data_IF_636575954509
#
_entry.id   IF_636575954509
#
_cell.length_a   1.000
_cell.length_b   1.000
_cell.length_c   1.000
_cell.angle_alpha   90.00
_cell.angle_beta   90.00
_cell.angle_gamma   90.00
#
_symmetry.space_group_name_H-M   'P 1'
#
loop_
_entity.id
_entity.type
_entity.pdbx_description
1 polymer ?
#
# COMPACT_ATOMS: atom_id res chain seq x y z
N UNK A 1 -45.18 4.71 60.16
CA UNK A 1 -43.77 4.71 60.91
C UNK A 1 -42.95 4.60 59.93
N UNK A 2 -42.01 5.30 59.77
CA UNK A 2 -41.21 5.66 59.11
C UNK A 2 -39.87 4.82 58.75
N UNK A 3 -39.47 4.21 57.69
CA UNK A 3 -38.14 5.01 56.85
C UNK A 3 -37.81 4.52 55.36
N UNK A 4 -37.97 5.80 55.01
CA UNK A 4 -36.67 6.52 53.91
C UNK A 4 -35.81 5.59 52.52
N UNK A 5 -36.15 5.93 51.55
CA UNK A 5 -35.24 5.45 50.49
C UNK A 5 -33.91 6.89 50.01
N UNK A 6 -33.18 6.47 50.49
CA UNK A 6 -32.00 7.69 49.84
C UNK A 6 -31.45 7.57 48.57
N UNK A 7 -31.94 7.93 47.82
CA UNK A 7 -31.22 8.18 45.91
C UNK A 7 -30.81 9.18 45.70
N UNK A 8 -29.00 9.24 45.71
CA UNK A 8 -28.13 10.24 45.54
C UNK A 8 -28.47 10.54 44.30
N UNK A 9 -28.93 11.82 44.04
CA UNK A 9 -29.04 12.80 42.91
C UNK A 9 -28.16 13.69 42.20
N UNK A 10 -26.97 13.15 41.47
CA UNK A 10 -26.01 14.16 41.05
C UNK A 10 -26.71 14.72 40.11
N UNK A 11 -27.24 16.23 40.37
CA UNK A 11 -27.50 17.10 39.21
C UNK A 11 -26.16 17.91 38.65
N UNK A 12 -26.37 18.24 37.34
CA UNK A 12 -25.44 18.89 37.24
C UNK A 12 -26.24 19.83 35.79
N UNK A 13 -25.95 21.25 35.88
CA UNK A 13 -26.66 21.83 34.65
C UNK A 13 -25.38 22.84 33.71
N UNK A 14 -26.33 22.61 32.64
CA UNK A 14 -25.56 23.97 31.96
C UNK A 14 -26.95 24.19 30.95
N UNK A 15 -27.11 25.38 31.02
CA UNK A 15 -28.47 26.16 30.74
C UNK A 15 -29.88 26.16 30.29
N UNK A 16 -30.21 27.13 30.04
CA UNK A 16 -31.52 27.03 30.58
C UNK A 16 -32.70 25.99 29.80
N UNK A 17 -32.09 24.64 29.48
CA UNK A 17 -32.97 23.26 28.86
C UNK A 17 -32.34 22.46 29.78
N UNK A 18 -33.76 21.87 30.33
CA UNK A 18 -33.83 20.67 30.91
C UNK A 18 -33.81 19.17 29.71
N UNK A 19 -32.68 18.38 29.95
CA UNK A 19 -32.76 16.88 28.93
C UNK A 19 -32.69 16.01 30.06
N UNK A 20 -33.60 15.25 30.11
CA UNK A 20 -33.91 13.95 30.87
C UNK A 20 -33.14 13.10 29.59
N UNK A 21 -32.31 12.59 30.02
CA UNK A 21 -31.83 11.25 29.29
C UNK A 21 -32.33 9.99 30.10
N UNK A 22 -33.13 9.59 29.20
CA UNK A 22 -33.95 8.20 29.37
C UNK A 22 -32.57 7.30 29.09
N UNK A 23 -32.15 6.27 29.91
CA UNK A 23 -31.22 5.44 29.31
C UNK A 23 -32.23 3.75 29.39
N UNK A 24 -32.60 3.59 27.91
CA UNK A 24 -33.38 2.82 27.68
C UNK A 24 -32.20 1.50 27.56
N UNK A 25 -32.67 0.51 28.94
CA UNK A 25 -31.86 -0.74 28.77
C UNK A 25 -32.70 -1.49 28.23
N UNK A 26 -32.38 -2.15 27.33
CA UNK A 26 -33.25 -3.32 26.17
C UNK A 26 -32.61 -4.85 26.51
N UNK A 27 -33.27 -5.70 27.37
CA UNK A 27 -32.92 -7.12 27.01
C UNK A 27 -32.26 -7.89 25.97
N UNK A 28 -31.52 -9.20 26.33
CA UNK A 28 -30.95 -9.82 25.52
C UNK A 28 -31.91 -10.73 25.03
N UNK A 29 -32.26 -10.82 23.57
CA UNK A 29 -33.00 -11.61 23.08
C UNK A 29 -32.21 -13.18 21.79
N UNK A 30 -31.80 -13.60 22.55
CA UNK A 30 -31.48 -15.49 21.84
C UNK A 30 -32.48 -15.41 21.07
N UNK A 31 -32.82 -15.57 19.70
CA UNK A 31 -32.79 -17.17 18.68
C UNK A 31 -32.39 -16.66 17.21
N UNK A 32 -32.09 -17.96 16.64
CA UNK A 32 -31.68 -18.03 15.84
C UNK A 32 -32.83 -18.12 14.69
N UNK A 33 -32.85 -17.67 13.38
CA UNK A 33 -33.48 -17.95 12.65
C UNK A 33 -32.13 -17.84 10.87
N UNK A 34 -32.41 -19.20 10.51
CA UNK A 34 -31.75 -19.25 9.28
C UNK A 34 -32.44 -18.66 8.41
N UNK A 35 -32.76 -17.00 7.75
CA UNK A 35 -32.63 -16.42 6.64
C UNK A 35 -31.99 -17.11 5.02
N UNK A 36 -33.00 -18.10 4.75
CA UNK A 36 -32.84 -18.14 2.83
C UNK A 36 -32.29 -16.45 2.46
N UNK A 37 -30.94 -16.51 1.92
CA UNK A 37 -30.79 -15.56 0.53
C UNK A 37 -31.35 -16.17 -0.39
N UNK A 38 -32.62 -15.22 -1.19
CA UNK A 38 -33.11 -15.11 -2.30
C UNK A 38 -31.86 -15.21 -3.28
N UNK A 39 -31.49 -15.59 -4.05
CA UNK A 39 -30.74 -15.18 -4.95
C UNK A 39 -31.50 -14.58 -6.19
N UNK A 40 -31.61 -13.01 -6.16
CA UNK A 40 -32.26 -11.94 -7.40
C UNK A 40 -30.89 -12.15 -8.40
N UNK A 41 -31.10 -13.38 -9.28
CA UNK A 41 -30.28 -13.13 -10.69
C UNK A 41 -30.57 -11.93 -11.24
N UNK A 42 -29.85 -11.07 -11.29
CA UNK A 42 -30.05 -9.96 -12.43
C UNK A 42 -28.73 -10.22 -13.49
N UNK A 43 -29.12 -11.03 -14.90
CA UNK A 43 -28.63 -10.58 -15.64
C UNK A 43 -28.15 -9.40 -16.36
N UNK A 44 -27.10 -9.13 -15.89
CA UNK A 44 -26.50 -8.08 -16.66
C UNK A 44 -25.60 -8.68 -17.81
N UNK A 45 -25.98 -8.65 -18.66
CA UNK A 45 -25.09 -9.06 -20.24
C UNK A 45 -24.32 -8.15 -20.55
N UNK A 46 -23.02 -9.30 -20.03
CA UNK A 46 -21.74 -8.15 -20.24
C UNK A 46 -21.53 -8.98 -21.32
N UNK A 47 -21.56 -8.29 -22.97
CA UNK A 47 -21.12 -8.62 -24.11
C UNK A 47 -19.40 -8.20 -23.77
N UNK A 48 -18.91 -8.92 -23.63
CA UNK A 48 -17.05 -9.56 -23.49
C UNK A 48 -16.56 -9.51 -25.10
N UNK A 49 -16.34 -8.91 -26.45
CA UNK A 49 -15.76 -9.14 -27.45
C UNK A 49 -14.64 -9.90 -27.42
N UNK A 50 -14.93 -11.53 -27.54
CA UNK A 50 -14.33 -12.35 -27.87
C UNK A 50 -13.24 -12.05 -29.43
N UNK A 51 -12.18 -11.04 -29.01
CA UNK A 51 -11.68 -10.64 -30.39
C UNK A 51 -10.12 -11.76 -30.38
N UNK A 52 -10.43 -12.68 -31.04
CA UNK A 52 -9.54 -13.86 -31.85
C UNK A 52 -8.89 -13.20 -33.13
N UNK A 53 -7.63 -12.21 -32.92
CA UNK A 53 -6.67 -11.94 -34.13
C UNK A 53 -6.18 -13.05 -33.74
N UNK A 54 -7.09 -14.46 -35.37
CA UNK A 54 -5.93 -14.95 -35.93
C UNK A 54 -4.81 -14.50 -36.28
N UNK A 55 -3.47 -15.16 -36.13
CA UNK A 55 -1.89 -14.82 -37.23
C UNK A 55 -2.36 -15.58 -38.19
N UNK A 56 -2.62 -14.96 -39.79
CA UNK A 56 -2.66 -15.08 -40.87
C UNK A 56 -0.57 -14.25 -41.29
N UNK A 57 0.13 -14.83 -41.38
CA UNK A 57 1.46 -14.77 -41.93
C UNK A 57 0.93 -14.84 -43.37
N UNK A 58 0.92 -13.77 -44.35
CA UNK A 58 1.11 -13.88 -45.85
C UNK A 58 2.17 -13.23 -46.58
N UNK A 59 2.85 -13.82 -47.20
CA UNK A 59 4.12 -13.15 -47.69
C UNK A 59 3.93 -12.33 -49.08
N UNK A 60 5.07 -11.10 -49.19
CA UNK A 60 5.07 -10.43 -50.15
C UNK A 60 3.55 -10.18 -51.17
N UNK A 61 4.67 -8.28 -50.91
CA UNK A 61 4.30 -7.43 -51.84
C UNK A 61 5.11 -6.16 -52.20
N UNK A 62 6.02 -6.29 -52.63
CA UNK A 62 6.94 -5.18 -53.43
C UNK A 62 7.08 -3.50 -52.50
N UNK A 63 8.15 -3.66 -51.89
CA UNK A 63 9.29 -2.54 -52.96
C UNK A 63 8.23 -1.07 -53.65
N UNK A 64 7.80 -0.52 -52.61
CA UNK A 64 7.65 1.11 -52.98
C UNK A 64 7.17 2.15 -51.94
N UNK A 65 7.81 1.73 -50.39
CA UNK A 65 7.83 2.38 -49.44
C UNK A 65 8.88 2.77 -48.50
N UNK A 66 9.83 2.89 -49.23
CA UNK A 66 11.68 3.04 -49.22
C UNK A 66 12.15 4.24 -49.92
N UNK A 67 11.53 5.00 -50.63
CA UNK A 67 12.16 6.22 -50.81
C UNK A 67 11.62 7.89 -50.47
N UNK A 68 11.06 7.88 -49.46
CA UNK A 68 10.26 9.30 -49.04
C UNK A 68 10.65 9.49 -47.49
N UNK A 69 11.92 8.95 -46.40
CA UNK A 69 12.53 8.84 -45.45
C UNK A 69 13.68 9.10 -45.09
N UNK A 70 14.20 10.02 -46.79
CA UNK A 70 15.72 9.77 -46.89
C UNK A 70 15.94 11.80 -47.17
N UNK A 71 14.80 12.57 -47.30
CA UNK A 71 14.47 14.03 -47.53
C UNK A 71 14.49 15.29 -46.48
N UNK A 72 14.03 14.44 -44.94
CA UNK A 72 14.62 15.37 -43.75
C UNK A 72 15.93 15.43 -43.73
N UNK A 73 16.68 15.63 -44.68
CA UNK A 73 18.19 15.81 -43.51
C UNK A 73 18.92 17.46 -43.95
N UNK A 74 19.34 17.80 -43.35
CA UNK A 74 19.57 18.97 -43.46
C UNK A 74 18.97 20.36 -43.33
N UNK A 75 18.52 21.42 -42.63
CA UNK A 75 18.74 22.66 -42.32
C UNK A 75 18.83 23.25 -41.28
N UNK A 76 20.22 23.79 -40.33
CA UNK A 76 20.43 24.79 -40.13
C UNK A 76 19.71 25.10 -38.63
N UNK A 77 20.63 25.47 -37.85
CA UNK A 77 21.69 25.89 -37.66
C UNK A 77 21.82 26.30 -35.99
N UNK A 78 22.99 26.29 -35.93
CA UNK A 78 23.59 26.44 -34.17
C UNK A 78 22.36 27.75 -33.51
N UNK A 79 22.45 27.18 -32.34
CA UNK A 79 22.01 28.10 -31.26
C UNK A 79 22.91 27.68 -30.20
N UNK A 80 23.58 28.77 -29.22
CA UNK A 80 24.62 28.84 -28.65
C UNK A 80 23.74 28.03 -27.36
N UNK A 81 24.83 26.91 -26.50
CA UNK A 81 24.86 26.60 -25.65
C UNK A 81 25.66 27.81 -24.88
N UNK A 82 24.76 28.26 -24.07
CA UNK A 82 25.29 29.06 -22.92
C UNK A 82 25.78 27.66 -21.97
N UNK A 83 27.16 27.79 -21.20
CA UNK A 83 27.11 27.11 -19.94
C UNK A 83 26.37 27.97 -19.20
N UNK A 84 25.42 27.34 -18.50
CA UNK A 84 24.68 27.99 -17.78
C UNK A 84 25.53 27.47 -16.48
N UNK A 85 26.19 28.08 -15.59
CA UNK A 85 27.00 28.40 -14.62
C UNK A 85 26.27 27.32 -13.88
N UNK A 86 27.39 26.59 -13.61
CA UNK A 86 27.05 25.28 -12.22
C UNK A 86 26.26 25.63 -10.86
N UNK A 87 25.25 25.87 -11.00
CA UNK A 87 24.62 25.93 -9.57
C UNK A 87 24.11 24.70 -9.12
N UNK A 88 25.45 24.32 -7.57
CA UNK A 88 24.82 23.25 -7.59
C UNK A 88 23.93 23.55 -6.59
N UNK A 89 23.14 23.19 -7.57
CA UNK A 89 21.38 22.91 -6.93
C UNK A 89 21.88 21.50 -6.24
N UNK A 90 21.44 21.57 -5.08
CA UNK A 90 21.79 20.12 -4.23
C UNK A 90 20.40 19.06 -4.32
N UNK A 91 20.40 18.74 -5.73
CA UNK A 91 19.32 18.26 -5.95
C UNK A 91 19.25 16.65 -4.73
N UNK A 92 18.71 17.44 -3.85
CA UNK A 92 18.10 16.03 -2.52
C UNK A 92 17.30 15.08 -3.45
N UNK A 93 17.81 13.71 -3.90
CA UNK A 93 17.04 12.77 -4.02
C UNK A 93 16.42 12.68 -3.26
N UNK A 94 14.88 12.31 -3.68
CA UNK A 94 14.01 11.56 -2.63
C UNK A 94 14.63 10.44 -2.37
N UNK A 95 14.35 10.08 -0.81
CA UNK A 95 14.44 8.79 -0.46
C UNK A 95 13.74 7.77 -0.75
N UNK A 96 13.83 6.66 -0.71
CA UNK A 96 13.56 5.31 -0.81
C UNK A 96 11.75 5.40 -0.19
N UNK A 97 11.38 5.97 0.62
CA UNK A 97 10.18 6.14 1.25
C UNK A 97 9.70 7.31 0.82
N UNK A 98 10.08 8.73 0.68
CA UNK A 98 9.24 9.60 -0.21
C UNK A 98 9.43 9.50 -1.66
N UNK A 99 10.06 7.85 -2.66
CA UNK A 99 9.16 7.33 -3.57
C UNK A 99 8.31 6.83 -3.55
N UNK A 100 8.20 5.52 -2.67
CA UNK A 100 6.77 4.76 -2.39
C UNK A 100 5.66 5.84 -1.95
N UNK A 101 6.24 7.07 -1.37
CA UNK A 101 5.24 7.90 -0.99
C UNK A 101 4.11 8.71 -1.76
N UNK A 102 4.71 8.67 -3.39
CA UNK A 102 4.65 9.47 -4.56
C UNK A 102 3.63 8.45 -5.21
N UNK A 103 3.77 6.82 -4.66
CA UNK A 103 3.12 5.81 -5.30
C UNK A 103 1.49 5.64 -4.28
N UNK A 104 1.60 6.82 -3.39
CA UNK A 104 0.59 6.25 -2.55
C UNK A 104 1.11 5.37 -1.51
N UNK A 105 1.80 4.80 -1.28
CA UNK A 105 2.55 4.27 -0.07
C UNK A 105 3.09 4.50 1.15
N UNK A 106 2.16 4.53 2.31
CA UNK A 106 2.95 5.05 3.88
C UNK A 106 4.70 4.32 3.85
N UNK A 107 5.00 5.42 4.44
CA UNK A 107 6.70 4.75 4.96
C UNK A 107 6.67 3.43 5.56
N UNK A 108 6.44 3.41 6.26
CA UNK A 108 6.08 2.00 7.23
C UNK A 108 5.86 0.88 6.54
N UNK A 109 5.90 0.55 5.43
CA UNK A 109 5.63 -0.43 4.30
C UNK A 109 7.62 -1.08 4.50
N UNK A 110 8.30 -0.29 4.69
CA UNK A 110 9.64 -0.36 4.13
C UNK A 110 10.28 -0.34 6.20
N UNK A 111 11.18 -1.22 6.46
CA UNK A 111 11.57 -0.68 8.41
C UNK A 111 12.64 0.09 7.53
N UNK A 112 12.98 0.83 9.04
CA UNK A 112 14.04 1.95 9.22
C UNK A 112 15.29 1.38 8.74
N UNK A 113 16.54 2.54 8.78
CA UNK A 113 17.83 2.52 7.51
C UNK A 113 17.68 1.79 6.13
N UNK A 114 16.80 2.27 5.05
CA UNK A 114 17.21 2.15 4.06
C UNK A 114 18.43 2.85 3.55
N UNK A 115 19.24 2.31 2.74
CA UNK A 115 20.40 2.94 2.39
C UNK A 115 20.04 3.81 0.79
N UNK A 116 19.03 3.25 -0.17
CA UNK A 116 18.87 4.03 -1.23
C UNK A 116 17.84 2.66 -2.08
N UNK A 117 17.49 3.65 -3.29
CA UNK A 117 16.64 2.98 -4.33
C UNK A 117 16.94 3.12 -5.73
N UNK A 118 16.81 2.21 -6.51
CA UNK A 118 16.50 2.25 -8.32
C UNK A 118 15.17 2.34 -8.48
N UNK A 119 14.60 3.60 -8.99
CA UNK A 119 13.87 3.07 -9.58
C UNK A 119 13.55 3.52 -11.38
N UNK A 120 13.05 1.93 -12.12
CA UNK A 120 13.22 2.16 -13.32
C UNK A 120 12.19 2.82 -14.19
N UNK A 121 12.39 3.07 -15.56
CA UNK A 121 11.26 3.86 -16.72
C UNK A 121 9.98 3.12 -16.33
N UNK A 122 10.62 1.50 -16.27
CA UNK A 122 9.38 0.92 -16.60
C UNK A 122 8.33 0.39 -15.13
N UNK A 123 8.60 1.44 -14.21
CA UNK A 123 8.35 1.16 -12.82
C UNK A 123 8.49 -0.04 -12.20
N UNK A 124 9.57 -0.98 -12.35
CA UNK A 124 10.69 -1.95 -11.70
C UNK A 124 11.19 -0.72 -10.46
N UNK A 125 11.53 -1.49 -9.74
CA UNK A 125 11.78 -0.62 -8.20
C UNK A 125 13.17 -2.06 -8.13
N UNK A 126 13.99 -1.17 -6.81
CA UNK A 126 15.14 -2.07 -6.35
C UNK A 126 15.40 -1.08 -5.15
N UNK A 127 15.46 -1.54 -3.84
CA UNK A 127 15.31 -0.82 -2.43
C UNK A 127 16.28 -1.84 -1.77
N UNK A 128 17.41 -1.10 -0.95
CA UNK A 128 18.77 -1.76 -0.43
C UNK A 128 18.75 -1.62 1.23
N UNK A 129 18.49 -2.21 1.56
CA UNK A 129 19.07 -1.83 3.74
C UNK A 129 20.44 -2.50 3.30
N UNK A 130 20.53 -2.14 4.65
CA UNK A 130 22.63 -2.36 5.15
C UNK A 130 23.03 -3.89 4.62
N UNK A 131 21.72 -4.96 5.28
CA UNK A 131 21.52 -6.34 5.79
C UNK A 131 20.55 -6.67 5.69
N UNK A 132 19.88 -7.99 5.80
CA UNK A 132 18.79 -8.71 5.78
C UNK A 132 18.30 -8.05 7.21
N UNK A 133 17.00 -7.97 7.41
CA UNK A 133 16.53 -7.65 8.06
C UNK A 133 15.11 -8.33 8.58
N UNK A 134 15.06 -8.87 10.16
CA UNK A 134 14.10 -9.44 11.16
C UNK A 134 13.75 -8.63 12.01
N UNK A 135 12.25 -8.56 11.97
CA UNK A 135 11.71 -8.20 13.38
C UNK A 135 10.35 -8.63 13.62
N UNK A 136 9.76 -8.57 14.85
CA UNK A 136 8.60 -9.34 15.36
C UNK A 136 7.27 -7.93 15.31
N UNK A 137 5.97 -7.83 14.49
CA UNK A 137 4.90 -6.91 14.83
C UNK A 137 3.91 -8.04 15.03
N UNK A 138 2.86 -7.58 16.12
CA UNK A 138 1.87 -8.14 16.28
C UNK A 138 1.36 -9.40 16.12
N UNK A 139 2.69 -10.56 16.47
CA UNK A 139 2.58 -11.88 16.38
C UNK A 139 3.19 -12.17 15.26
N UNK A 140 3.53 -11.48 14.28
CA UNK A 140 4.05 -11.94 13.30
C UNK A 140 5.61 -11.57 13.07
N UNK A 141 6.41 -12.77 12.60
CA UNK A 141 8.01 -12.35 12.08
C UNK A 141 8.32 -12.29 10.56
N UNK A 142 8.88 -10.91 10.35
CA UNK A 142 9.14 -10.74 9.50
C UNK A 142 10.33 -10.42 9.00
N UNK A 143 10.79 -10.62 7.95
CA UNK A 143 12.04 -10.80 7.91
C UNK A 143 12.15 -9.51 6.04
N UNK A 144 13.09 -9.25 5.99
CA UNK A 144 13.41 -8.17 4.62
C UNK A 144 14.59 -9.04 4.37
N UNK A 145 15.39 -9.32 3.33
CA UNK A 145 16.26 -9.54 2.43
C UNK A 145 17.20 -7.68 2.55
N UNK A 146 18.13 -8.32 2.52
CA UNK A 146 19.10 -6.40 2.26
C UNK A 146 18.89 -6.18 0.45
N UNK A 147 18.42 -6.96 -0.12
CA UNK A 147 17.74 -6.29 -1.50
C UNK A 147 15.97 -6.78 -1.71
N UNK A 148 15.58 -5.83 -1.35
CA UNK A 148 13.89 -5.58 -2.13
C UNK A 148 13.83 -5.18 -3.49
N UNK A 149 12.92 -6.03 -4.52
CA UNK A 149 12.38 -5.65 -5.71
C UNK A 149 11.04 -5.51 -6.01
N UNK A 150 10.75 -5.42 -6.78
CA UNK A 150 9.22 -5.30 -7.28
C UNK A 150 9.07 -4.05 -8.39
N UNK A 151 7.59 -4.21 -9.10
CA UNK A 151 6.84 -3.14 -9.77
C UNK A 151 6.19 -2.62 -8.89
N UNK A 152 6.02 -1.14 -9.17
CA UNK A 152 5.15 -0.33 -8.39
C UNK A 152 4.26 0.28 -9.59
N UNK A 153 2.84 0.83 -8.90
CA UNK A 153 2.33 1.43 -9.29
C UNK A 153 1.11 2.04 -8.29
N UNK A 154 0.31 3.10 -8.75
CA UNK A 154 -0.51 4.27 -7.62
C UNK A 154 -1.60 3.25 -7.22
N UNK A 155 -0.85 2.73 -5.79
CA UNK A 155 -1.79 1.90 -4.69
C UNK A 155 -1.30 0.56 -4.91
N UNK A 156 -0.22 0.00 -5.56
CA UNK A 156 -0.26 -1.42 -5.49
C UNK A 156 1.48 -1.66 -5.88
N UNK A 157 1.96 -2.61 -5.49
CA UNK A 157 3.19 -3.25 -5.26
C UNK A 157 3.14 -4.43 -5.62
N UNK A 158 3.51 -4.89 -6.69
CA UNK A 158 3.87 -6.70 -7.72
C UNK A 158 5.05 -6.96 -8.07
N UNK A 159 4.82 -8.03 -7.91
CA UNK A 159 6.31 -8.89 -8.75
C UNK A 159 7.88 -9.15 -7.37
N UNK A 160 6.82 -9.10 -5.72
CA UNK A 160 7.94 -8.63 -4.87
C UNK A 160 8.38 -9.34 -4.41
N UNK A 161 9.43 -9.43 -4.34
CA UNK A 161 11.11 -10.54 -4.12
C UNK A 161 11.53 -9.72 -2.63
N UNK A 162 12.24 -10.32 -1.41
CA UNK A 162 12.65 -9.93 -0.53
C UNK A 162 11.66 -9.78 0.68
N UNK A 163 10.85 -9.73 0.45
CA UNK A 163 9.72 -9.36 1.93
C UNK A 163 9.12 -11.18 2.06
N UNK A 164 9.76 -11.41 3.11
CA UNK A 164 8.80 -12.56 3.88
C UNK A 164 8.11 -12.43 5.18
N UNK A 165 7.01 -13.11 5.49
CA UNK A 165 6.34 -13.29 6.53
C UNK A 165 6.16 -14.94 7.38
N UNK A 166 6.66 -15.42 8.11
CA UNK A 166 6.29 -16.42 9.17
C UNK A 166 5.04 -16.63 9.22
N UNK A 167 4.50 -18.05 8.63
CA UNK A 167 3.33 -18.55 8.82
C UNK A 167 3.29 -20.10 9.64
N UNK A 168 2.75 -20.05 11.11
CA UNK A 168 2.89 -21.61 11.42
C UNK A 168 4.51 -21.54 11.68
N UNK A 169 5.02 -22.86 10.70
CA UNK A 169 6.60 -23.19 10.51
C UNK A 169 7.41 -22.88 9.48
N UNK A 170 6.68 -21.80 8.61
CA UNK A 170 7.00 -21.60 6.81
C UNK A 170 7.24 -20.08 7.29
N UNK A 171 8.25 -19.85 6.21
CA UNK A 171 8.43 -18.05 5.22
C UNK A 171 8.01 -18.25 4.28
N UNK A 172 7.11 -17.63 3.81
CA UNK A 172 5.69 -17.26 2.88
C UNK A 172 6.23 -15.90 2.34
N UNK A 173 6.92 -16.03 0.83
CA UNK A 173 7.08 -14.28 0.41
C UNK A 173 5.52 -14.04 0.02
N UNK A 174 5.94 -12.51 0.40
CA UNK A 174 4.80 -11.43 -0.01
C UNK A 174 4.96 -11.09 -1.50
N UNK A 175 4.27 -11.35 -2.16
CA UNK A 175 4.25 -10.99 -3.43
C UNK A 175 3.68 -9.60 -4.13
N UNK A 176 2.10 -9.67 -3.21
CA UNK A 176 1.67 -8.57 -4.10
C UNK A 176 1.36 -7.33 -2.96
N UNK A 177 1.35 -5.99 -3.09
CA UNK A 177 0.60 -4.72 -1.47
C UNK A 177 0.03 -4.30 -2.63
N UNK A 178 -1.35 -4.12 -1.87
CA UNK A 178 -2.51 -3.21 -2.42
C UNK A 178 -2.66 -2.51 -1.55
N UNK A 179 -2.56 -0.86 -1.75
CA UNK A 179 -3.53 0.09 -0.90
C UNK A 179 -5.06 0.10 -1.11
N UNK A 180 -5.86 -0.05 -0.23
CA UNK A 180 -6.90 0.34 -0.91
C UNK A 180 -7.83 1.46 0.17
N UNK A 181 -8.89 1.92 0.16
CA UNK A 181 -9.69 3.01 1.08
C UNK A 181 -9.47 2.41 2.63
N UNK A 182 -8.54 3.04 3.38
CA UNK A 182 -8.32 2.66 4.48
C UNK A 182 -7.68 1.50 4.79
N UNK A 183 -7.06 1.11 4.34
CA UNK A 183 -6.31 -0.18 4.44
C UNK A 183 -5.31 -0.77 3.48
N UNK A 184 -4.21 -1.80 3.83
CA UNK A 184 -3.61 -2.22 3.04
C UNK A 184 -3.56 -3.89 2.70
N UNK A 185 -3.80 -4.28 2.24
CA UNK A 185 -3.85 -5.87 1.64
C UNK A 185 -2.62 -6.18 1.25
N UNK A 186 -2.10 -7.39 2.09
CA UNK A 186 -0.64 -7.94 1.85
C UNK A 186 -0.84 -9.51 1.40
N UNK A 187 -0.43 -9.77 -0.30
CA UNK A 187 -0.40 -11.50 -0.83
C UNK A 187 0.07 -12.19 -0.62
N UNK A 188 -0.32 -13.31 -0.51
CA UNK A 188 0.92 -14.52 -0.33
C UNK A 188 0.44 -15.69 -1.20
N UNK A 189 0.54 -15.48 -2.66
CA UNK A 189 -0.54 -16.37 -3.74
C UNK A 189 -1.64 -15.94 -3.81
N UNK A 190 -2.57 -17.00 -3.14
CA UNK A 190 -3.86 -16.98 -3.47
C UNK A 190 -4.47 -16.40 -2.08
N UNK A 191 -3.57 -15.99 -0.99
CA UNK A 191 -4.06 -15.86 0.21
C UNK A 191 -3.94 -14.34 0.51
N UNK A 192 -4.38 -13.60 1.20
CA UNK A 192 -4.24 -12.19 1.81
C UNK A 192 -4.64 -12.37 2.93
N UNK A 193 -3.91 -10.80 3.85
CA UNK A 193 -4.26 -10.33 5.11
C UNK A 193 -4.91 -8.61 5.05
N UNK A 194 -5.42 -8.10 5.60
CA UNK A 194 -5.41 -6.43 5.21
C UNK A 194 -5.91 -6.06 6.71
N UNK A 195 -4.60 -4.85 6.17
CA UNK A 195 -4.46 -4.09 7.65
C UNK A 195 -4.83 -2.67 7.63
N UNK A 196 -5.45 -1.83 8.91
CA UNK A 196 -5.67 -0.79 8.77
C UNK A 196 -4.38 0.14 8.61
N UNK A 197 -4.56 1.47 7.29
CA UNK A 197 -3.70 2.15 6.74
C UNK A 197 -2.62 3.12 8.00
N UNK A 198 -3.02 2.85 9.15
CA UNK A 198 -2.63 3.79 10.13
C UNK A 198 -1.70 3.02 10.85
N UNK A 199 -1.65 1.75 10.63
CA UNK A 199 -0.54 0.47 11.08
C UNK A 199 0.59 0.96 10.61
N UNK A 200 1.11 1.42 9.59
CA UNK A 200 1.86 1.70 8.33
C UNK A 200 2.47 3.15 8.69
N UNK A 201 2.16 4.15 9.62
CA UNK A 201 2.48 5.59 9.79
C UNK A 201 3.67 5.68 10.26
N UNK A 202 4.17 4.48 10.97
CA UNK A 202 5.59 4.78 11.36
C UNK A 202 6.63 3.61 10.78
N UNK A 203 7.68 3.59 10.18
CA UNK A 203 8.61 2.36 9.82
C UNK A 203 9.09 1.69 10.82
N UNK A 204 9.16 0.24 10.81
CA UNK A 204 9.12 -0.57 12.17
C UNK A 204 10.74 -0.41 11.89
N UNK A 205 11.96 -0.79 13.32
CA UNK A 205 13.35 -0.76 13.47
C UNK A 205 13.64 -2.12 12.99
N UNK A 206 14.66 -2.30 12.39
CA UNK A 206 15.25 -4.04 12.68
C UNK A 206 15.90 -4.65 13.79
N UNK A 207 15.41 -5.55 13.99
CA UNK A 207 15.52 -6.61 15.22
C UNK A 207 14.26 -6.27 16.31
N UNK A 208 14.20 -5.12 16.77
CA UNK A 208 13.29 -4.86 17.99
C UNK A 208 11.96 -4.44 17.55
N UNK A 209 11.46 -3.81 16.03
CA UNK A 209 10.05 -3.49 15.35
C UNK A 209 9.85 -2.43 16.27
N UNK A 210 8.67 -2.35 16.56
CA UNK A 210 8.50 -0.72 17.63
C UNK A 210 8.75 -0.86 18.75
N UNK A 211 9.65 -2.21 19.46
CA UNK A 211 10.00 -2.02 20.92
C UNK A 211 10.78 -1.20 21.07
N UNK A 212 12.15 -0.72 20.45
CA UNK A 212 13.14 -0.09 20.46
C UNK A 212 13.03 1.21 21.62
N UNK A 213 12.11 1.71 21.51
CA UNK A 213 11.74 2.97 22.51
C UNK A 213 11.71 2.70 24.13
N UNK A 214 11.18 1.53 24.53
CA UNK A 214 11.08 1.21 25.61
C UNK A 214 12.15 1.53 26.68
N UNK A 215 13.92 0.96 25.90
CA UNK A 215 14.94 1.12 26.44
C UNK A 215 15.67 2.50 26.96
N UNK A 216 15.09 3.35 26.45
CA UNK A 216 15.16 5.07 26.70
C UNK A 216 15.05 5.58 27.77
N UNK A 217 13.79 5.23 28.41
CA UNK A 217 13.08 5.76 29.75
C UNK A 217 13.34 5.26 31.08
N UNK A 218 14.09 4.48 31.26
CA UNK A 218 14.65 3.65 32.34
C UNK A 218 16.24 3.64 32.27
N UNK A 219 16.56 5.00 32.67
CA UNK A 219 17.94 5.10 32.98
C UNK A 219 17.77 6.58 34.14
#
# INVERSE_FOLDING_TARGET
MLDTRVRKKTRFEIGNKIFSLSTLQHPPQKRSFCQRFRIQNTAASFHWKVQTHLRTMSISKTLFGFCLMTLFSVIYAAETHHPNKKSSEVTVKPTAYEMLEKFNFPKGILPEGVKGYVLHDDNRFEVFLDGDCEFEVEGYSLYYKSKITGTVGFGSLKDLDGVTVKVLFMWLGITEVNRGNGNIDFYVGPLSASFPLYNFDVSPRCGCGFNCLTTVSIS
#
